data_IF_996068314915
#
_entry.id   IF_996068314915
#
_cell.length_a   1.000
_cell.length_b   1.000
_cell.length_c   1.000
_cell.angle_alpha   90.00
_cell.angle_beta   90.00
_cell.angle_gamma   90.00
#
_symmetry.space_group_name_H-M   'P 1'
#
loop_
_entity.id
_entity.type
_entity.pdbx_description
1 polymer ?
#
# COMPACT_ATOMS: atom_id res chain seq x y z
N UNK A 1 9.59 -16.54 -50.46
CA UNK A 1 8.23 -16.20 -49.97
C UNK A 1 7.87 -15.92 -48.60
N UNK A 2 7.38 -14.81 -48.85
CA UNK A 2 6.67 -14.03 -47.53
C UNK A 2 5.94 -14.69 -46.77
N UNK A 3 6.29 -15.31 -45.73
CA UNK A 3 5.71 -16.13 -44.24
C UNK A 3 4.08 -15.23 -44.24
N UNK A 4 3.00 -16.22 -44.22
CA UNK A 4 1.57 -15.68 -44.04
C UNK A 4 1.26 -15.76 -42.57
N UNK A 5 1.96 -14.55 -42.04
CA UNK A 5 1.23 -14.44 -40.60
C UNK A 5 0.13 -14.58 -40.36
N UNK A 6 -0.10 -15.80 -39.89
CA UNK A 6 -1.36 -16.26 -39.13
C UNK A 6 -2.22 -15.31 -37.70
N UNK A 7 -3.05 -14.44 -38.24
CA UNK A 7 -3.51 -13.92 -37.32
C UNK A 7 -4.37 -14.80 -36.55
N UNK A 8 -4.07 -15.19 -35.57
CA UNK A 8 -4.86 -15.66 -34.42
C UNK A 8 -5.51 -14.08 -33.46
N UNK A 9 -6.97 -14.89 -33.43
CA UNK A 9 -7.39 -14.02 -32.65
C UNK A 9 -7.94 -14.74 -31.27
N UNK A 10 -7.81 -13.69 -30.25
CA UNK A 10 -7.96 -14.05 -28.79
C UNK A 10 -8.79 -13.30 -27.93
N UNK A 11 -9.60 -13.40 -26.70
CA UNK A 11 -10.53 -12.43 -25.96
C UNK A 11 -9.91 -11.48 -25.25
N UNK A 12 -10.12 -10.27 -24.90
CA UNK A 12 -9.58 -9.56 -24.20
C UNK A 12 -9.72 -9.48 -22.86
N UNK A 13 -8.21 -9.40 -22.18
CA UNK A 13 -8.32 -10.21 -20.62
C UNK A 13 -9.43 -8.77 -19.94
N UNK A 14 -9.90 -8.00 -19.96
CA UNK A 14 -10.58 -7.35 -19.55
C UNK A 14 -12.55 -7.46 -19.98
N UNK A 15 -12.61 -6.82 -21.26
CA UNK A 15 -13.89 -6.94 -21.81
C UNK A 15 -14.36 -8.17 -22.09
N UNK A 16 -13.32 -9.09 -22.36
CA UNK A 16 -13.63 -10.82 -22.75
C UNK A 16 -14.35 -10.54 -24.32
N UNK A 17 -13.75 -9.32 -25.38
CA UNK A 17 -14.21 -9.30 -26.67
C UNK A 17 -13.28 -9.79 -27.80
N UNK A 18 -13.34 -10.47 -28.39
CA UNK A 18 -12.52 -10.62 -29.54
C UNK A 18 -11.68 -10.00 -29.86
N UNK A 19 -10.42 -9.84 -29.69
CA UNK A 19 -9.68 -8.97 -31.34
C UNK A 19 -8.76 -9.70 -31.81
N UNK A 20 -8.55 -9.47 -32.82
CA UNK A 20 -6.50 -9.52 -33.40
C UNK A 20 -5.32 -8.85 -32.84
N UNK A 21 -4.22 -9.38 -32.53
CA UNK A 21 -3.25 -8.41 -31.81
C UNK A 21 -2.58 -7.85 -32.98
N UNK A 22 -2.04 -6.63 -32.91
CA UNK A 22 -0.99 -6.07 -33.78
C UNK A 22 0.13 -6.81 -33.85
N UNK A 23 0.96 -7.31 -35.08
CA UNK A 23 1.54 -7.94 -35.79
C UNK A 23 2.89 -7.60 -34.79
N UNK A 24 2.98 -6.27 -34.43
CA UNK A 24 4.60 -5.84 -33.79
C UNK A 24 4.47 -6.44 -32.37
N UNK A 25 3.36 -6.51 -31.51
CA UNK A 25 3.02 -6.70 -30.11
C UNK A 25 2.80 -8.34 -29.92
N UNK A 26 2.33 -8.61 -30.72
CA UNK A 26 1.95 -10.65 -30.80
C UNK A 26 1.44 -10.78 -29.80
N UNK A 27 2.02 -11.55 -28.91
CA UNK A 27 1.61 -11.92 -27.17
C UNK A 27 2.02 -10.99 -25.93
N UNK A 28 2.37 -9.93 -26.43
CA UNK A 28 2.28 -8.95 -25.53
C UNK A 28 0.95 -8.22 -25.46
N UNK A 29 0.27 -7.97 -26.91
CA UNK A 29 -0.71 -6.82 -26.44
C UNK A 29 -2.02 -7.31 -25.41
N UNK A 30 -2.36 -8.57 -24.92
CA UNK A 30 -3.46 -8.41 -23.88
C UNK A 30 -4.78 -7.99 -24.11
N UNK A 31 -4.87 -6.82 -23.91
CA UNK A 31 -6.28 -6.15 -24.27
C UNK A 31 -6.33 -5.75 -25.99
N UNK A 32 -7.70 -5.30 -25.77
CA UNK A 32 -8.58 -4.75 -27.30
C UNK A 32 -7.80 -3.89 -28.15
N UNK A 33 -7.08 -3.23 -26.97
CA UNK A 33 -6.85 -1.92 -27.59
C UNK A 33 -7.60 -0.19 -27.07
N UNK A 34 -8.93 -0.61 -26.42
CA UNK A 34 -9.31 -0.07 -25.70
C UNK A 34 -8.83 0.68 -24.59
N UNK A 35 -9.32 2.24 -24.35
CA UNK A 35 -8.24 3.32 -23.51
C UNK A 35 -8.61 2.24 -22.46
N UNK A 36 -9.82 2.14 -22.34
CA UNK A 36 -10.45 1.65 -21.13
C UNK A 36 -9.74 0.12 -20.40
N UNK A 37 -9.17 -0.49 -21.49
CA UNK A 37 -9.59 -1.63 -21.16
C UNK A 37 -7.69 -1.67 -21.35
N UNK A 38 -6.74 -0.95 -21.46
CA UNK A 38 -5.72 -0.61 -21.37
C UNK A 38 -5.30 -0.12 -20.03
N UNK A 39 -6.19 1.08 -19.63
CA UNK A 39 -6.27 1.69 -17.98
C UNK A 39 -6.32 0.50 -16.95
N UNK A 40 -7.38 -0.16 -17.31
CA UNK A 40 -7.17 -1.43 -16.37
C UNK A 40 -6.42 -2.66 -16.00
N UNK A 41 -6.09 -3.17 -17.17
CA UNK A 41 -4.82 -3.86 -17.36
C UNK A 41 -3.54 -2.96 -16.43
N UNK A 42 -3.54 -1.78 -17.18
CA UNK A 42 -2.06 -1.11 -16.57
C UNK A 42 -2.18 -1.54 -14.64
N UNK A 43 -3.33 -0.84 -14.42
CA UNK A 43 -3.80 -0.63 -12.98
C UNK A 43 -3.82 -2.27 -12.32
N UNK A 44 -4.36 -3.05 -12.80
CA UNK A 44 -4.00 -4.69 -12.26
C UNK A 44 -2.46 -4.87 -12.30
N UNK A 45 -1.68 -5.02 -13.45
CA UNK A 45 -0.56 -4.88 -13.33
C UNK A 45 0.41 -4.59 -12.35
N UNK A 46 0.30 -2.83 -12.45
CA UNK A 46 0.99 -2.18 -11.38
C UNK A 46 0.69 -2.56 -9.83
N UNK A 47 -0.81 -3.08 -9.52
CA UNK A 47 -1.06 -3.53 -8.12
C UNK A 47 -0.21 -4.80 -7.92
N UNK A 48 -0.19 -5.96 -9.13
CA UNK A 48 0.22 -6.97 -8.68
C UNK A 48 1.68 -6.94 -8.52
N UNK A 49 2.65 -5.71 -9.41
CA UNK A 49 3.92 -5.85 -9.59
C UNK A 49 4.09 -5.02 -8.07
N UNK A 50 3.45 -3.89 -7.82
CA UNK A 50 3.66 -3.21 -6.48
C UNK A 50 3.68 -4.15 -5.49
N UNK A 51 2.46 -5.34 -4.82
CA UNK A 51 2.35 -6.24 -4.35
C UNK A 51 3.87 -7.43 -3.97
N UNK A 52 3.92 -7.82 -5.31
CA UNK A 52 4.97 -8.27 -5.38
C UNK A 52 6.43 -7.61 -4.97
N UNK A 53 7.13 -6.47 -5.24
CA UNK A 53 7.81 -5.68 -5.19
C UNK A 53 8.19 -4.77 -3.68
N UNK A 54 7.35 -5.24 -2.33
CA UNK A 54 7.14 -4.42 -1.87
C UNK A 54 7.98 -3.64 -1.32
N UNK A 55 9.52 -3.85 -1.19
CA UNK A 55 10.47 -3.39 -0.51
C UNK A 55 10.99 -2.24 -1.65
N UNK A 56 11.20 -2.97 -3.04
CA UNK A 56 11.44 -1.87 -4.15
C UNK A 56 10.79 -0.58 -3.50
N UNK A 57 9.52 -0.48 -3.23
CA UNK A 57 8.59 0.51 -3.01
C UNK A 57 8.82 1.37 -1.97
N UNK A 58 9.36 0.85 -0.83
CA UNK A 58 9.45 1.02 0.54
C UNK A 58 10.68 1.91 0.01
N UNK A 59 12.13 1.34 -0.45
CA UNK A 59 13.48 1.98 -0.18
C UNK A 59 13.16 3.32 -1.70
N UNK A 60 12.23 3.40 -2.34
CA UNK A 60 12.23 4.68 -3.03
C UNK A 60 11.75 5.49 -2.26
N UNK A 61 10.59 5.09 -1.48
CA UNK A 61 9.71 6.27 -1.00
C UNK A 61 10.30 6.80 0.31
N UNK A 62 11.56 5.98 1.31
CA UNK A 62 12.65 6.33 2.13
C UNK A 62 13.38 7.00 1.75
N UNK A 63 14.37 6.50 0.26
CA UNK A 63 14.95 7.32 -0.11
C UNK A 63 14.59 8.90 -0.59
N UNK A 64 13.36 9.48 -1.29
CA UNK A 64 12.75 10.49 -1.57
C UNK A 64 12.72 10.92 0.10
N UNK A 65 12.26 10.28 1.01
CA UNK A 65 12.26 11.16 1.94
C UNK A 65 13.72 11.99 2.76
N UNK A 66 14.37 11.16 2.63
CA UNK A 66 15.66 11.08 3.14
C UNK A 66 16.38 12.23 2.50
N UNK A 67 16.35 12.33 1.00
CA UNK A 67 16.93 13.10 0.23
C UNK A 67 15.64 14.97 0.47
N UNK A 68 14.53 14.79 0.37
CA UNK A 68 14.09 15.85 0.82
C UNK A 68 14.49 16.67 2.33
N UNK A 69 14.86 15.74 3.39
CA UNK A 69 15.14 16.26 4.41
C UNK A 69 16.51 16.71 4.56
N UNK A 70 17.35 15.95 3.69
CA UNK A 70 18.40 16.59 3.44
C UNK A 70 19.23 18.11 2.66
N UNK A 71 18.12 18.34 1.71
CA UNK A 71 17.66 19.57 1.69
C UNK A 71 16.90 20.52 2.18
N UNK A 72 16.18 20.59 2.96
CA UNK A 72 15.77 21.49 4.07
C UNK A 72 16.70 21.48 5.04
N UNK A 73 17.43 20.63 5.26
CA UNK A 73 19.02 20.79 6.01
C UNK A 73 19.92 22.41 5.41
N UNK A 74 20.36 22.07 3.94
CA UNK A 74 20.97 23.14 3.44
C UNK A 74 20.51 24.28 2.98
N UNK A 75 19.01 24.66 2.75
CA UNK A 75 18.66 25.81 3.00
C UNK A 75 18.21 26.80 3.51
N UNK A 76 19.03 26.59 4.87
CA UNK A 76 19.19 27.66 6.11
C UNK A 76 17.77 28.05 6.88
N UNK A 77 16.29 27.37 5.94
CA UNK A 77 15.03 27.77 6.64
C UNK A 77 14.91 26.26 7.41
N UNK A 78 14.62 26.32 8.96
CA UNK A 78 14.72 25.88 10.00
C UNK A 78 13.20 25.61 10.42
N UNK A 79 12.57 24.94 9.18
CA UNK A 79 11.54 24.38 9.50
C UNK A 79 12.00 23.47 10.12
N UNK A 80 11.13 22.96 11.56
CA UNK A 80 11.12 21.46 12.16
C UNK A 80 10.37 20.67 11.12
N UNK A 81 11.07 19.83 10.78
CA UNK A 81 10.54 18.69 9.98
C UNK A 81 9.44 18.60 10.86
N UNK A 82 8.04 18.55 10.54
CA UNK A 82 6.45 18.55 10.82
C UNK A 82 7.03 16.71 11.03
N UNK A 83 6.80 16.43 12.69
CA UNK A 83 6.80 14.36 12.38
C UNK A 83 5.74 14.81 12.54
N UNK A 84 5.05 13.36 11.76
CA UNK A 84 3.83 12.90 12.31
C UNK A 84 2.91 12.66 13.41
N UNK A 85 4.57 11.71 13.91
CA UNK A 85 4.23 11.17 14.99
C UNK A 85 4.81 11.93 16.64
N UNK A 86 3.48 12.09 17.37
CA UNK A 86 3.51 13.41 18.55
C UNK A 86 4.32 12.59 19.70
N UNK A 87 5.79 12.54 19.24
CA UNK A 87 6.81 11.81 20.44
C UNK A 87 6.56 12.45 21.67
N UNK A 88 5.51 13.51 21.62
CA UNK A 88 5.93 14.43 22.93
C UNK A 88 7.61 14.54 23.49
N UNK A 89 8.56 14.59 22.59
CA UNK A 89 9.72 15.03 22.73
C UNK A 89 10.55 16.27 22.32
N UNK A 90 11.19 16.98 22.52
CA UNK A 90 12.07 18.12 22.41
C UNK A 90 12.60 17.71 21.03
N UNK A 91 11.73 18.29 19.82
CA UNK A 91 12.43 17.87 18.79
C UNK A 91 13.85 18.10 17.54
N UNK A 92 13.98 19.54 18.75
CA UNK A 92 15.45 20.47 17.83
C UNK A 92 16.28 19.96 18.65
N UNK A 93 16.31 18.68 20.12
CA UNK A 93 17.56 18.56 21.02
C UNK A 93 17.68 17.38 20.15
N UNK A 94 16.41 16.86 19.74
CA UNK A 94 17.00 15.38 19.23
C UNK A 94 17.16 15.19 18.17
N UNK A 95 16.89 15.87 17.08
CA UNK A 95 17.33 16.13 15.95
C UNK A 95 18.79 16.53 16.24
N UNK A 96 19.44 17.52 17.07
CA UNK A 96 20.89 18.04 16.93
C UNK A 96 21.76 16.60 17.18
N UNK A 97 20.84 15.84 18.38
CA UNK A 97 21.82 14.51 19.16
C UNK A 97 21.50 13.05 17.75
N UNK A 98 20.42 13.23 16.95
CA UNK A 98 20.37 11.84 16.51
C UNK A 98 20.32 11.96 14.66
N UNK A 99 20.12 13.46 14.18
CA UNK A 99 20.68 13.81 13.29
C UNK A 99 18.87 13.62 12.66
N UNK A 100 18.84 14.31 11.55
CA UNK A 100 17.68 14.62 10.98
C UNK A 100 17.12 13.17 10.17
N UNK A 101 18.24 12.14 9.41
CA UNK A 101 18.58 10.77 8.38
C UNK A 101 17.51 10.07 9.36
N UNK A 102 18.13 9.57 10.74
CA UNK A 102 17.84 8.84 11.77
C UNK A 102 16.43 9.30 12.24
N UNK A 103 16.25 10.23 12.53
CA UNK A 103 14.76 10.71 12.81
C UNK A 103 13.49 10.57 11.66
N UNK A 104 13.74 10.78 10.48
CA UNK A 104 13.18 9.95 9.08
C UNK A 104 12.66 8.51 9.30
N UNK A 105 13.94 7.79 9.40
CA UNK A 105 14.17 6.41 9.38
C UNK A 105 13.20 5.74 10.93
N UNK A 106 13.37 6.29 11.70
CA UNK A 106 12.56 5.73 13.04
C UNK A 106 11.03 6.41 12.90
N UNK A 107 11.12 7.70 12.35
CA UNK A 107 9.17 7.89 11.69
C UNK A 107 8.64 6.78 11.28
N UNK A 108 9.15 6.39 9.81
CA UNK A 108 8.52 5.78 8.97
C UNK A 108 8.95 4.36 9.85
N UNK A 109 9.98 3.71 10.48
CA UNK A 109 9.58 2.67 11.33
C UNK A 109 8.24 3.06 12.29
N UNK A 110 8.03 3.32 12.59
CA UNK A 110 6.86 3.81 13.79
C UNK A 110 5.49 3.86 12.86
N UNK A 111 5.84 4.55 11.57
CA UNK A 111 3.94 4.45 11.03
C UNK A 111 4.11 2.88 10.42
N UNK A 112 5.27 2.21 10.42
CA UNK A 112 4.97 0.80 9.60
C UNK A 112 4.19 -0.46 11.24
N UNK A 113 5.02 0.49 12.35
CA UNK A 113 4.67 -0.60 14.06
C UNK A 113 3.04 -0.11 13.83
N UNK A 114 2.48 1.40 13.92
CA UNK A 114 1.76 1.36 14.39
C UNK A 114 0.33 0.85 13.28
N UNK A 115 0.68 1.11 12.29
CA UNK A 115 -0.45 -0.09 10.86
C UNK A 115 -0.15 -1.30 11.32
N UNK A 116 0.64 -2.08 11.42
CA UNK A 116 0.48 -3.12 11.88
C UNK A 116 -0.18 -3.83 12.87
N UNK A 117 -0.05 -2.87 13.91
CA UNK A 117 -0.52 -3.34 15.54
C UNK A 117 -2.38 -2.90 15.51
N UNK A 118 -2.56 -2.02 14.45
CA UNK A 118 -3.71 -1.78 14.03
C UNK A 118 -4.65 -2.54 13.34
N UNK A 119 -4.00 -3.34 12.37
CA UNK A 119 -4.05 -4.83 11.91
C UNK A 119 -4.07 -5.65 12.95
N UNK A 120 -3.50 -6.08 13.33
CA UNK A 120 -3.57 -7.14 14.37
C UNK A 120 -4.81 -6.84 15.51
N UNK A 121 -5.17 -5.62 16.17
CA UNK A 121 -6.09 -4.98 16.62
C UNK A 121 -7.47 -5.18 15.77
N UNK A 122 -7.36 -5.17 14.90
CA UNK A 122 -8.79 -5.13 14.00
C UNK A 122 -8.97 -6.47 14.29
N UNK A 123 -8.09 -7.42 13.81
CA UNK A 123 -8.48 -8.84 13.82
C UNK A 123 -9.11 -9.16 15.30
N UNK A 124 -8.23 -8.72 15.99
CA UNK A 124 -8.89 -9.64 17.40
C UNK A 124 -9.97 -8.96 17.70
N UNK A 125 -10.54 -7.93 17.26
CA UNK A 125 -11.94 -6.99 17.36
C UNK A 125 -13.05 -7.84 16.83
N UNK A 126 -12.82 -7.97 15.66
CA UNK A 126 -13.54 -8.78 14.50
C UNK A 126 -14.09 -10.58 15.39
N UNK A 127 -12.78 -11.23 15.48
CA UNK A 127 -12.82 -12.51 16.37
C UNK A 127 -13.77 -12.55 17.34
N UNK A 128 -13.73 -11.51 18.73
CA UNK A 128 -13.98 -11.19 19.87
C UNK A 128 -15.64 -10.82 19.35
N UNK A 129 -15.83 -9.84 18.68
CA UNK A 129 -16.92 -9.54 18.17
C UNK A 129 -18.19 -10.70 17.29
N UNK A 130 -17.54 -11.70 17.05
CA UNK A 130 -18.12 -12.82 16.54
C UNK A 130 -18.08 -13.94 17.82
N UNK A 131 -17.21 -13.89 18.40
CA UNK A 131 -17.54 -14.74 20.25
C UNK A 131 -18.46 -14.42 20.66
N UNK A 132 -18.90 -12.59 21.02
CA UNK A 132 -19.44 -12.17 21.70
C UNK A 132 -20.96 -12.50 20.96
N UNK A 133 -21.47 -12.63 19.93
CA UNK A 133 -22.36 -12.86 19.03
C UNK A 133 -23.20 -14.36 19.29
N UNK A 134 -21.88 -15.05 19.65
CA UNK A 134 -22.40 -16.71 19.49
C UNK A 134 -22.15 -17.21 20.75
N UNK A 135 -22.26 -16.42 22.33
CA UNK A 135 -22.35 -16.46 23.52
C UNK A 135 -24.00 -16.51 23.67
N UNK A 136 -24.68 -17.63 24.06
CA UNK A 136 -25.99 -17.45 24.58
C UNK A 136 -26.43 -16.20 25.51
N UNK A 137 -27.61 -15.46 25.45
CA UNK A 137 -28.22 -14.64 26.26
C UNK A 137 -27.98 -15.44 27.46
N UNK A 138 -27.29 -15.25 28.29
CA UNK A 138 -27.75 -15.97 29.46
C UNK A 138 -28.06 -14.78 30.60
N UNK A 139 -29.94 -15.13 30.57
CA UNK A 139 -30.44 -14.41 30.88
C UNK A 139 -29.86 -14.56 32.73
N UNK A 140 -29.63 -13.01 33.01
CA UNK A 140 -29.61 -13.51 34.84
C UNK A 140 -31.46 -13.96 35.33
N UNK A 141 -31.64 -14.58 35.40
CA UNK A 141 -33.18 -14.98 36.10
C UNK A 141 -32.54 -14.50 37.75
N UNK A 142 -33.11 -13.27 38.02
CA UNK A 142 -33.54 -12.95 39.51
C UNK A 142 -34.51 -13.10 39.39
N UNK A 143 -34.18 -14.51 40.13
CA UNK A 143 -35.48 -15.01 41.28
C UNK A 143 -34.83 -15.13 42.56
N UNK A 144 -35.31 -13.91 43.28
CA UNK A 144 -35.29 -13.99 44.95
C UNK A 144 -36.31 -12.39 45.24
N UNK A 145 -37.78 -13.27 45.86
CA UNK A 145 -39.32 -12.27 46.37
C UNK A 145 -39.57 -13.49 47.37
N UNK A 146 -39.10 -13.57 48.53
CA UNK A 146 -40.29 -13.56 49.60
C UNK A 146 -40.40 -14.88 49.88
#
# INVERSE_FOLDING_TARGET
>A
MPRTVVRIKRPCRICRRWFTPNPRLKDRQKTCGDALCKREWHRKKCSAWNKENTDYYRTNYLQKKLDEATESKKTSKTHPVKSRLNTGLPHGFVQEVIGIQHLVIIEYFGQLLFGRFQEVLRGKVIVNTEQISVLPHLAFSRSDRL
#
